data_IF_320278790037
#
_entry.id   IF_320278790037
#
_cell.length_a   1.000
_cell.length_b   1.000
_cell.length_c   1.000
_cell.angle_alpha   90.00
_cell.angle_beta   90.00
_cell.angle_gamma   90.00
#
_symmetry.space_group_name_H-M   'P 1'
#
loop_
_entity.id
_entity.type
_entity.pdbx_description
1 polymer ?
#
# COMPACT_ATOMS: atom_id res chain seq x y z
N UNK A 1 -12.43 -21.26 -23.07
CA UNK A 1 -11.21 -22.22 -23.60
C UNK A 1 -9.92 -21.56 -23.58
N UNK A 2 -8.83 -21.62 -23.56
CA UNK A 2 -7.63 -21.47 -23.59
C UNK A 2 -6.81 -21.41 -22.42
N UNK A 3 -5.37 -21.80 -22.07
CA UNK A 3 -4.86 -22.20 -21.16
C UNK A 3 -3.15 -22.07 -21.56
N UNK A 4 -2.76 -20.94 -20.90
CA UNK A 4 -1.40 -20.76 -20.51
C UNK A 4 -0.37 -19.68 -20.30
N UNK A 5 0.32 -20.17 -18.94
CA UNK A 5 1.62 -19.14 -18.90
C UNK A 5 2.19 -20.15 -17.96
N UNK A 6 3.29 -21.13 -18.07
CA UNK A 6 4.31 -21.78 -17.10
C UNK A 6 4.73 -20.56 -16.34
N UNK A 7 5.11 -21.06 -15.37
CA UNK A 7 6.74 -20.70 -14.47
C UNK A 7 7.70 -19.76 -14.54
N UNK A 8 7.15 -19.01 -13.31
CA UNK A 8 8.22 -18.61 -12.29
C UNK A 8 7.72 -18.18 -11.10
N UNK A 9 8.17 -18.33 -10.09
CA UNK A 9 7.37 -18.37 -8.74
C UNK A 9 7.49 -17.09 -8.16
N UNK A 10 6.60 -16.15 -8.90
CA UNK A 10 6.27 -14.53 -8.54
C UNK A 10 4.58 -14.89 -8.26
N UNK A 11 4.22 -15.30 -6.95
CA UNK A 11 2.74 -14.80 -6.61
C UNK A 11 2.52 -13.50 -6.36
N UNK A 12 2.36 -12.75 -7.79
CA UNK A 12 1.54 -11.70 -7.98
C UNK A 12 0.24 -11.89 -7.50
N UNK A 13 -0.36 -10.88 -6.38
CA UNK A 13 -1.26 -10.58 -6.26
C UNK A 13 -1.52 -9.64 -7.71
N UNK A 14 -1.49 -9.83 -9.09
CA UNK A 14 -1.99 -9.40 -9.52
C UNK A 14 -3.26 -9.46 -10.41
N UNK A 15 -4.53 -8.86 -10.69
CA UNK A 15 -5.61 -8.97 -10.88
C UNK A 15 -6.63 -9.52 -9.90
N UNK A 16 -7.08 -8.26 -9.11
CA UNK A 16 -8.63 -8.83 -8.79
C UNK A 16 -9.11 -7.12 -9.36
N UNK A 17 -10.66 -7.69 -10.06
CA UNK A 17 -11.38 -7.19 -10.71
C UNK A 17 -12.37 -6.50 -10.07
N UNK A 18 -12.76 -5.45 -9.88
CA UNK A 18 -13.96 -4.70 -8.71
C UNK A 18 -14.64 -5.72 -7.66
N UNK A 19 -14.48 -4.69 -6.68
CA UNK A 19 -15.36 -4.91 -5.11
C UNK A 19 -15.70 -7.08 -4.45
N UNK A 20 -14.02 -7.16 -3.91
CA UNK A 20 -14.47 -8.60 -3.33
C UNK A 20 -14.61 -8.51 -2.21
N UNK A 21 -15.99 -9.09 -1.66
CA UNK A 21 -16.11 -8.89 -0.35
C UNK A 21 -15.30 -10.14 0.45
N UNK A 22 -14.24 -10.50 0.12
CA UNK A 22 -13.18 -11.67 0.24
C UNK A 22 -11.81 -10.83 0.78
N UNK A 23 -11.28 -10.83 2.11
CA UNK A 23 -10.20 -9.82 2.48
C UNK A 23 -9.41 -11.11 2.27
N UNK A 24 -7.99 -10.71 1.87
CA UNK A 24 -6.74 -11.41 1.66
C UNK A 24 -5.92 -11.52 2.69
N UNK A 25 -5.04 -12.26 3.19
CA UNK A 25 -4.39 -12.81 4.11
C UNK A 25 -3.05 -13.06 3.85
N UNK A 26 -2.00 -12.77 4.62
CA UNK A 26 -0.68 -12.65 3.70
C UNK A 26 0.19 -14.27 4.95
N UNK A 27 0.18 -15.13 4.03
CA UNK A 27 0.14 -16.57 5.39
C UNK A 27 1.57 -16.57 5.87
N UNK A 28 2.65 -16.17 4.73
CA UNK A 28 4.24 -16.26 4.69
C UNK A 28 4.60 -15.78 3.46
N UNK A 29 5.53 -14.27 3.28
CA UNK A 29 6.14 -14.43 2.26
C UNK A 29 7.80 -13.77 2.61
N UNK A 30 8.53 -13.98 1.91
CA UNK A 30 9.54 -12.91 1.76
C UNK A 30 9.71 -11.21 1.42
N UNK A 31 9.02 -11.30 0.31
CA UNK A 31 8.81 -10.33 -0.40
C UNK A 31 6.95 -10.10 -0.25
N UNK A 32 6.41 -8.81 -0.19
CA UNK A 32 5.07 -8.05 -1.16
C UNK A 32 4.93 -7.04 -1.11
N UNK A 33 4.43 -6.81 -2.35
CA UNK A 33 3.43 -5.51 -3.04
C UNK A 33 2.18 -6.25 -3.16
N UNK A 34 1.53 -4.72 -3.04
CA UNK A 34 0.34 -4.40 -2.94
C UNK A 34 0.02 -3.50 -4.44
N UNK A 35 -0.81 -3.74 -5.15
CA UNK A 35 -1.22 -2.51 -6.12
C UNK A 35 -2.74 -2.49 -6.47
N UNK A 36 -3.09 -0.79 -6.64
CA UNK A 36 -4.15 -0.50 -6.79
C UNK A 36 -3.98 0.31 -8.13
N UNK A 37 -5.04 -0.08 -9.23
CA UNK A 37 -5.37 0.53 -10.73
C UNK A 37 -6.67 0.56 -10.70
N UNK A 38 -7.06 2.20 -10.92
CA UNK A 38 -8.23 2.44 -11.65
C UNK A 38 -8.21 3.54 -12.45
N UNK A 39 -9.22 3.37 -13.46
CA UNK A 39 -9.39 4.47 -14.77
C UNK A 39 -9.78 6.03 -13.82
N UNK A 40 -8.98 6.85 -14.07
CA UNK A 40 -9.65 8.25 -13.67
C UNK A 40 -11.20 8.50 -14.10
N UNK A 41 -11.61 8.04 -14.87
CA UNK A 41 -12.87 8.27 -15.06
C UNK A 41 -13.85 7.30 -14.10
N UNK A 42 -13.45 6.87 -13.28
CA UNK A 42 -14.09 5.97 -12.37
C UNK A 42 -14.20 6.87 -11.19
N UNK A 43 -13.49 8.00 -10.78
CA UNK A 43 -13.14 9.33 -9.97
C UNK A 43 -14.16 10.27 -10.64
N UNK A 44 -14.41 10.78 -9.50
CA UNK A 44 -15.02 12.20 -9.96
C UNK A 44 -14.28 13.07 -10.56
N UNK A 45 -14.78 14.28 -11.75
CA UNK A 45 -13.31 15.14 -12.15
C UNK A 45 -13.01 15.93 -10.95
N UNK A 46 -12.44 17.11 -11.21
CA UNK A 46 -11.93 17.91 -10.15
C UNK A 46 -11.68 17.86 -9.16
N UNK A 47 -11.22 16.26 -8.48
CA UNK A 47 -11.59 16.18 -6.94
C UNK A 47 -10.29 15.71 -6.47
N UNK A 48 -10.03 16.03 -5.53
CA UNK A 48 -8.46 15.67 -4.74
C UNK A 48 -9.06 14.40 -3.61
N UNK A 49 -8.13 13.68 -3.85
CA UNK A 49 -8.59 11.99 -3.54
C UNK A 49 -7.36 11.72 -2.20
N UNK A 50 -7.71 10.76 -1.06
CA UNK A 50 -6.67 10.28 -0.52
C UNK A 50 -6.99 9.09 -0.51
N UNK A 51 -5.23 8.65 -1.10
CA UNK A 51 -5.76 6.61 -1.11
C UNK A 51 -5.17 5.99 0.57
N UNK A 52 -5.99 4.99 1.04
CA UNK A 52 -5.97 4.58 1.83
C UNK A 52 -5.63 3.19 1.66
N UNK A 53 -4.61 2.38 2.63
CA UNK A 53 -4.65 1.03 2.28
C UNK A 53 -5.55 0.53 3.87
N UNK A 54 -6.64 -0.07 4.08
CA UNK A 54 -7.15 -0.78 4.69
C UNK A 54 -6.79 -2.62 5.14
N UNK A 55 -6.76 -2.62 6.36
CA UNK A 55 -6.02 -3.81 6.86
C UNK A 55 -5.92 -4.02 8.05
N UNK A 56 -6.28 -5.08 8.49
CA UNK A 56 -5.98 -5.83 9.49
C UNK A 56 -4.56 -7.27 9.91
N UNK A 57 -4.24 -7.40 11.09
CA UNK A 57 -3.18 -8.18 11.88
C UNK A 57 -3.62 -9.07 12.67
N UNK A 58 -3.08 -10.28 12.60
CA UNK A 58 -3.59 -11.32 13.09
C UNK A 58 -2.34 -11.24 14.34
N UNK A 59 -2.95 -12.10 15.46
CA UNK A 59 -2.06 -11.95 16.66
C UNK A 59 -0.46 -12.83 16.35
N UNK A 60 -0.40 -13.47 15.31
CA UNK A 60 1.03 -13.94 15.25
C UNK A 60 1.39 -13.25 14.07
N UNK A 61 1.28 -11.78 13.48
CA UNK A 61 2.28 -11.29 12.82
C UNK A 61 3.35 -10.89 12.61
N UNK A 62 3.96 -10.98 11.70
CA UNK A 62 5.63 -10.74 11.63
C UNK A 62 6.11 -9.57 10.52
N UNK A 63 7.28 -9.06 10.49
CA UNK A 63 7.85 -8.45 9.64
C UNK A 63 7.14 -6.89 9.02
N UNK A 64 6.17 -6.58 9.76
CA UNK A 64 5.41 -5.37 9.66
C UNK A 64 5.77 -3.94 9.98
N UNK A 65 7.03 -4.35 10.44
CA UNK A 65 7.36 -2.75 11.36
C UNK A 65 8.15 -2.09 10.25
N UNK A 66 8.93 -0.91 11.44
CA UNK A 66 10.39 -0.25 10.71
C UNK A 66 11.38 -0.95 10.21
N UNK A 67 11.89 -0.05 8.86
CA UNK A 67 11.13 0.79 7.97
C UNK A 67 11.90 0.03 6.73
N UNK A 68 10.66 -1.07 6.34
CA UNK A 68 11.57 -1.40 4.31
C UNK A 68 9.80 -1.21 3.95
N UNK A 69 8.99 -0.05 4.10
CA UNK A 69 7.97 0.02 3.49
C UNK A 69 7.66 1.45 3.04
N UNK A 70 7.78 1.29 1.71
CA UNK A 70 7.04 2.53 0.75
C UNK A 70 5.87 2.70 0.41
N UNK A 71 5.11 3.65 -0.04
CA UNK A 71 3.63 3.71 -0.71
C UNK A 71 4.46 4.65 -1.76
N UNK A 72 3.70 4.30 -3.30
CA UNK A 72 3.80 5.01 -4.38
C UNK A 72 2.19 5.68 -4.68
N UNK A 73 2.48 6.66 -5.22
CA UNK A 73 1.17 7.46 -6.16
C UNK A 73 1.29 8.17 -6.87
N UNK A 74 0.39 7.79 -8.31
CA UNK A 74 0.87 8.32 -9.36
C UNK A 74 -0.19 8.31 -10.39
N UNK A 75 -0.73 9.63 -11.20
CA UNK A 75 -2.04 9.98 -12.48
C UNK A 75 -1.54 9.84 -13.36
N UNK A 76 -2.33 9.31 -14.39
CA UNK A 76 -1.55 9.72 -15.59
C UNK A 76 0.08 9.03 -16.22
N UNK A 77 0.48 10.01 -16.48
CA UNK A 77 1.92 10.41 -16.90
C UNK A 77 2.79 11.54 -15.67
N UNK A 78 2.21 11.73 -15.17
CA UNK A 78 2.56 12.62 -14.01
C UNK A 78 3.52 11.75 -12.95
N UNK A 79 4.44 12.90 -12.43
CA UNK A 79 5.60 12.00 -11.78
C UNK A 79 5.42 11.59 -10.17
N UNK A 80 5.59 10.25 -10.15
CA UNK A 80 5.21 9.22 -8.72
C UNK A 80 5.42 10.04 -7.89
N UNK A 81 4.55 10.35 -6.35
CA UNK A 81 4.88 10.75 -5.38
C UNK A 81 5.32 9.35 -4.07
N UNK A 82 6.19 9.59 -3.48
CA UNK A 82 6.53 8.41 -2.88
C UNK A 82 6.77 8.64 -0.90
N UNK A 83 6.03 7.67 -0.28
CA UNK A 83 6.24 7.94 1.44
C UNK A 83 6.31 6.73 1.63
N UNK A 84 7.08 6.95 2.95
CA UNK A 84 7.44 5.82 4.15
C UNK A 84 6.26 5.84 4.92
N UNK A 85 5.72 4.46 4.72
CA UNK A 85 4.87 4.11 5.95
C UNK A 85 5.45 3.06 6.63
N UNK A 86 4.22 2.92 7.99
CA UNK A 86 4.42 1.23 8.90
C UNK A 86 3.55 0.91 9.26
N UNK A 87 2.80 0.05 8.92
CA UNK A 87 1.62 -1.01 8.94
C UNK A 87 1.75 -1.26 10.58
N UNK A 88 3.08 -1.41 11.31
CA UNK A 88 3.26 -2.04 13.16
C UNK A 88 4.19 -1.47 13.55
N UNK A 89 3.68 0.61 13.77
CA UNK A 89 4.92 0.92 14.21
C UNK A 89 5.31 0.24 16.22
N UNK A 90 6.19 -0.32 16.06
CA UNK A 90 7.37 -0.95 17.16
C UNK A 90 8.44 0.02 17.46
N UNK A 91 8.49 0.83 18.76
CA UNK A 91 9.00 2.04 19.33
C UNK A 91 10.59 1.36 19.65
N UNK A 92 10.53 -0.10 20.35
CA UNK A 92 11.82 -0.57 20.32
C UNK A 92 12.59 -1.14 19.07
N UNK A 93 12.05 -1.22 18.08
CA UNK A 93 12.52 -1.35 16.70
C UNK A 93 12.93 -0.04 16.13
N UNK A 94 12.53 0.61 16.35
CA UNK A 94 12.24 2.13 15.73
C UNK A 94 13.72 2.87 16.19
N UNK A 95 13.96 2.31 17.62
CA UNK A 95 14.95 2.90 18.23
C UNK A 95 16.50 2.38 17.77
N UNK A 96 15.88 1.21 17.32
CA UNK A 96 17.26 -0.02 16.61
C UNK A 96 17.63 0.43 15.36
N UNK A 97 16.84 0.95 14.74
CA UNK A 97 16.77 1.64 13.03
C UNK A 97 17.47 3.18 13.42
N UNK A 98 17.02 3.67 13.80
CA UNK A 98 17.44 5.19 14.27
C UNK A 98 18.93 4.81 15.18
N UNK A 99 19.39 4.08 15.60
CA UNK A 99 20.30 3.92 16.60
C UNK A 99 21.79 3.27 16.39
N UNK A 100 21.85 3.46 14.67
CA UNK A 100 23.40 3.09 14.19
C UNK A 100 23.77 4.39 13.92
N UNK A 101 24.96 4.38 13.46
CA UNK A 101 25.83 5.50 12.99
C UNK A 101 25.93 5.74 11.84
N UNK A 102 24.65 6.77 11.46
CA UNK A 102 23.95 7.17 10.48
C UNK A 102 23.08 8.23 10.56
N UNK A 103 23.81 9.65 10.26
CA UNK A 103 23.00 10.42 10.31
C UNK A 103 22.59 10.52 9.04
N UNK A 104 20.94 10.46 9.26
CA UNK A 104 20.02 10.53 8.27
C UNK A 104 18.35 10.52 8.33
N UNK A 105 18.23 9.86 9.27
CA UNK A 105 16.71 9.42 9.47
C UNK A 105 15.66 9.97 10.61
N UNK A 106 16.32 11.19 11.16
CA UNK A 106 15.56 11.88 12.19
C UNK A 106 14.36 13.19 10.85
N UNK A 107 14.60 13.03 10.28
CA UNK A 107 14.25 13.78 9.12
C UNK A 107 12.73 13.13 8.14
N UNK A 108 12.78 12.17 8.32
CA UNK A 108 12.37 10.92 7.44
C UNK A 108 10.58 10.60 7.93
N UNK A 109 9.23 11.85 8.30
CA UNK A 109 7.91 11.12 7.99
C UNK A 109 7.78 10.02 8.01
N UNK A 110 7.74 9.10 8.84
CA UNK A 110 7.17 8.21 8.61
C UNK A 110 5.48 7.86 9.22
N UNK A 111 4.88 7.68 7.97
CA UNK A 111 3.57 7.43 8.55
C UNK A 111 2.92 6.26 9.42
N UNK A 112 2.39 6.62 10.26
CA UNK A 112 1.88 5.28 10.98
C UNK A 112 0.13 5.10 10.51
N UNK A 113 -0.03 4.05 10.57
CA UNK A 113 -1.86 3.68 10.74
C UNK A 113 -2.51 4.41 11.74
N UNK A 114 -3.85 4.44 11.29
CA UNK A 114 -4.91 4.60 12.12
C UNK A 114 -5.59 3.55 12.49
N UNK A 115 -6.58 3.41 13.51
CA UNK A 115 -7.44 2.46 14.00
C UNK A 115 -8.63 2.77 13.77
N UNK A 116 -9.64 2.28 12.52
CA UNK A 116 -10.99 3.09 12.14
C UNK A 116 -12.18 2.38 13.45
N UNK A 117 -12.93 3.16 13.76
CA UNK A 117 -14.21 2.93 14.53
C UNK A 117 -15.28 1.52 14.18
N UNK A 118 -14.45 1.00 12.70
CA UNK A 118 -15.14 -0.56 12.43
C UNK A 118 -14.29 -1.94 12.69
N UNK A 119 -12.56 -1.01 13.40
CA UNK A 119 -11.76 -2.59 14.02
C UNK A 119 -10.73 -2.51 12.70
N UNK A 120 -11.14 -1.94 11.65
CA UNK A 120 -9.32 -1.86 10.51
C UNK A 120 -9.07 -0.54 10.62
N UNK A 121 -7.76 -1.09 10.63
CA UNK A 121 -6.34 -0.31 10.48
C UNK A 121 -6.40 -0.03 9.09
N UNK A 122 -6.02 1.45 8.84
CA UNK A 122 -5.90 2.22 8.05
C UNK A 122 -4.45 3.15 7.81
N UNK A 123 -3.99 3.47 6.66
CA UNK A 123 -2.47 4.25 6.71
C UNK A 123 -2.76 5.00 4.85
N UNK A 124 -2.34 5.91 4.90
CA UNK A 124 -2.40 7.45 3.89
C UNK A 124 -1.02 6.84 3.02
N UNK A 125 -1.73 6.01 2.06
CA UNK A 125 -0.84 5.46 0.96
C UNK A 125 -0.21 7.02 -0.05
N UNK A 126 -1.24 7.95 0.26
CA UNK A 126 -0.39 9.17 -0.55
C UNK A 126 -1.68 10.34 -0.99
N UNK A 127 -2.01 11.27 -2.21
CA UNK A 127 -2.94 12.08 -2.17
C UNK A 127 -2.64 12.37 -3.48
N UNK A 128 -3.96 12.71 -4.64
CA UNK A 128 -4.03 12.96 -5.55
C UNK A 128 -5.02 13.78 -6.20
N UNK A 129 -5.28 13.99 -7.79
CA UNK A 129 -6.36 15.10 -7.63
C UNK A 129 -6.64 14.93 -9.05
N UNK A 130 -8.02 14.38 -9.26
CA UNK A 130 -8.19 13.96 -11.08
C UNK A 130 -8.24 15.89 -11.33
N UNK A 131 -8.09 15.49 -12.95
CA UNK A 131 -7.92 16.37 -13.64
C UNK A 131 -10.01 16.74 -14.00
N UNK A 132 -9.98 18.11 -14.55
CA UNK A 132 -10.95 18.36 -15.23
C UNK A 132 -12.27 17.99 -15.98
N UNK A 133 -11.28 17.27 -16.55
CA UNK A 133 -12.14 16.46 -17.57
C UNK A 133 -11.29 14.53 -17.68
N UNK A 134 -12.12 13.45 -17.73
CA UNK A 134 -11.64 12.27 -17.83
C UNK A 134 -11.25 12.05 -18.91
N UNK A 135 -9.53 11.62 -18.41
CA UNK A 135 -8.81 11.03 -20.18
C UNK A 135 -8.97 9.90 -20.49
N UNK A 136 -9.35 9.47 -21.87
CA UNK A 136 -9.57 8.39 -21.63
C UNK A 136 -7.92 7.60 -21.75
N UNK A 137 -8.00 6.76 -21.40
CA UNK A 137 -6.69 5.42 -20.98
C UNK A 137 -5.24 6.26 -19.96
N UNK A 138 -6.19 7.62 -19.08
CA UNK A 138 -5.79 7.75 -17.59
C UNK A 138 -6.07 7.00 -16.82
N UNK A 139 -5.10 6.56 -15.86
CA UNK A 139 -5.34 5.64 -14.52
C UNK A 139 -4.77 6.27 -13.59
N UNK A 140 -5.57 5.94 -12.27
CA UNK A 140 -4.68 6.19 -11.09
C UNK A 140 -3.80 5.00 -10.82
N UNK A 141 -2.39 4.50 -10.44
CA UNK A 141 -1.70 3.87 -9.79
C UNK A 141 -1.22 4.37 -8.25
N UNK A 142 -1.60 3.11 -7.25
CA UNK A 142 -1.32 3.22 -5.82
C UNK A 142 -0.40 1.99 -5.80
N UNK A 143 1.08 2.06 -5.16
CA UNK A 143 1.69 0.86 -4.89
C UNK A 143 1.84 0.71 -3.19
N UNK A 144 1.81 -0.48 -2.69
CA UNK A 144 2.81 -0.30 -1.36
C UNK A 144 3.89 -1.55 -1.23
N UNK A 145 4.90 -1.08 -1.23
CA UNK A 145 5.90 -2.58 -0.70
C UNK A 145 6.86 -2.12 -0.13
N UNK A 146 7.02 -3.87 0.53
CA UNK A 146 7.88 -4.33 1.59
C UNK A 146 9.46 -4.63 1.18
N UNK A 147 10.54 -3.22 0.85
CA UNK A 147 11.56 -3.60 0.59
C UNK A 147 12.47 -4.26 0.78
N UNK A 148 12.58 -4.94 1.98
CA UNK A 148 13.39 -5.66 2.27
C UNK A 148 13.03 -7.40 2.13
N UNK A 149 13.81 -8.12 2.35
CA UNK A 149 13.70 -9.98 1.53
C UNK A 149 14.00 -10.41 3.17
N UNK A 150 12.55 -10.24 4.31
CA UNK A 150 12.67 -11.06 5.43
C UNK A 150 11.79 -11.87 5.51
N UNK A 151 10.91 -12.84 6.32
CA UNK A 151 9.50 -13.57 6.48
C UNK A 151 8.75 -12.94 6.83
N UNK A 152 7.65 -11.84 6.30
CA UNK A 152 6.32 -11.49 6.51
C UNK A 152 5.29 -12.32 6.84
N UNK A 153 4.52 -12.21 7.69
CA UNK A 153 3.35 -12.56 7.60
C UNK A 153 1.66 -12.09 8.52
N UNK A 154 0.91 -12.56 8.56
CA UNK A 154 -0.39 -12.00 9.02
C UNK A 154 -0.63 -10.51 8.94
N UNK A 155 -0.62 -10.28 7.92
CA UNK A 155 -1.30 -8.63 7.64
C UNK A 155 -2.53 -9.92 6.58
N UNK A 156 -3.42 -8.44 7.46
CA UNK A 156 -5.07 -9.15 6.50
C UNK A 156 -5.76 -7.89 6.02
N UNK A 157 -5.27 -7.24 4.66
CA UNK A 157 -5.80 -6.78 3.72
C UNK A 157 -7.54 -6.51 3.16
N UNK A 158 -8.48 -5.37 3.49
CA UNK A 158 -10.11 -5.57 3.09
C UNK A 158 -9.53 -4.54 1.66
N UNK A 159 -8.42 -3.91 1.79
CA UNK A 159 -8.45 -3.05 -0.13
C UNK A 159 -7.82 -1.97 -0.08
N UNK A 160 -7.78 -1.56 -1.11
CA UNK A 160 -7.32 0.10 -1.46
C UNK A 160 -8.67 0.94 -1.41
N UNK A 161 -8.46 1.71 -0.75
CA UNK A 161 -9.95 2.69 -0.38
C UNK A 161 -9.50 4.87 -1.29
N UNK A 162 -10.33 5.01 -2.00
CA UNK A 162 -9.99 6.04 -2.87
C UNK A 162 -11.14 7.23 -2.19
N UNK A 163 -10.80 7.88 -1.14
CA UNK A 163 -11.96 8.96 -0.13
C UNK A 163 -11.27 10.58 -0.77
N UNK A 164 -12.58 11.45 -1.19
CA UNK A 164 -12.33 12.74 -1.49
C UNK A 164 -12.04 13.27 -0.79
N UNK A 165 -11.09 14.15 -0.70
CA UNK A 165 -11.20 15.53 0.10
C UNK A 165 -12.66 16.85 0.16
#
# INVERSE_FOLDING_TARGET
MATAATEEDRTRLCDLPEAFADVAQLVDCTCLDIYARLPTAALTPATAYTAYLVFATTDAHRGLSFPDQETTVSVGGNAPSRHTVCLRPDAAKARRFRGGEGKGMDDVDVRGPALRGDGWWEVEMGRLRTGNEAVMGEEVAVSFEMLGWYPKRGLVVEGVEFRPL
#
